data_IF_234988300710
#
_entry.id   IF_234988300710
#
_cell.length_a   1.000
_cell.length_b   1.000
_cell.length_c   1.000
_cell.angle_alpha   90.00
_cell.angle_beta   90.00
_cell.angle_gamma   90.00
#
_symmetry.space_group_name_H-M   'P 1'
#
loop_
_entity.id
_entity.type
_entity.pdbx_description
1 polymer ?
#
# COMPACT_ATOMS: atom_id res chain seq x y z
N UNK A 1 -10.94 5.67 -19.53
CA UNK A 1 -11.50 6.46 -19.65
C UNK A 1 -11.75 7.62 -18.40
N UNK A 2 -12.64 6.37 -17.69
CA UNK A 2 -12.96 6.75 -16.50
C UNK A 2 -12.41 7.34 -15.72
N UNK A 3 -11.13 6.84 -15.18
CA UNK A 3 -10.38 7.87 -13.85
C UNK A 3 -9.87 9.17 -14.12
N UNK A 4 -9.55 9.09 -15.78
CA UNK A 4 -9.16 10.53 -16.20
C UNK A 4 -10.50 11.96 -15.90
N UNK A 5 -11.79 11.36 -16.18
CA UNK A 5 -12.96 11.61 -16.47
C UNK A 5 -12.91 12.44 -14.41
N UNK A 6 -12.61 11.49 -13.72
CA UNK A 6 -12.89 11.66 -12.25
C UNK A 6 -12.03 12.23 -11.80
N UNK A 7 -10.50 12.30 -12.18
CA UNK A 7 -9.86 13.35 -11.75
C UNK A 7 -9.67 15.01 -12.40
N UNK A 8 -10.13 14.63 -13.25
CA UNK A 8 -10.70 16.19 -13.88
C UNK A 8 -12.12 16.97 -13.59
N UNK A 9 -12.88 15.81 -12.77
CA UNK A 9 -13.64 16.22 -11.87
C UNK A 9 -13.67 16.97 -10.45
N UNK A 10 -13.27 15.56 -9.77
CA UNK A 10 -12.36 15.97 -8.33
C UNK A 10 -11.22 16.52 -8.08
N UNK A 11 -10.42 16.60 -8.86
CA UNK A 11 -9.05 16.90 -8.84
C UNK A 11 -8.19 15.75 -8.36
N UNK A 12 -6.66 15.77 -8.19
CA UNK A 12 -5.88 15.25 -8.50
C UNK A 12 -5.63 14.35 -7.22
N UNK A 13 -6.27 15.05 -6.04
CA UNK A 13 -6.07 14.40 -5.00
C UNK A 13 -7.22 15.10 -4.28
N UNK A 14 -8.41 14.03 -3.33
CA UNK A 14 -9.10 14.79 -2.67
C UNK A 14 -9.15 14.44 -1.38
N UNK A 15 -10.10 15.31 -0.77
CA UNK A 15 -9.71 15.18 1.05
C UNK A 15 -11.08 14.62 1.58
N UNK A 16 -10.38 13.34 2.65
CA UNK A 16 -11.57 12.26 3.01
C UNK A 16 -12.32 13.08 4.49
N UNK A 17 -13.10 12.68 5.14
CA UNK A 17 -13.91 13.32 6.21
C UNK A 17 -13.01 13.08 7.00
N UNK A 18 -12.31 12.94 7.35
CA UNK A 18 -11.03 12.48 8.37
C UNK A 18 -9.89 13.52 8.08
N UNK A 19 -10.09 14.62 7.48
CA UNK A 19 -9.22 15.09 6.66
C UNK A 19 -7.81 15.01 6.01
N UNK A 20 -7.93 13.48 5.81
CA UNK A 20 -6.93 12.63 4.97
C UNK A 20 -6.59 12.99 3.29
N UNK A 21 -5.73 13.04 2.95
CA UNK A 21 -4.96 13.40 1.41
C UNK A 21 -5.69 11.67 0.77
N UNK A 22 -5.97 11.63 0.39
CA UNK A 22 -6.74 10.34 -0.43
C UNK A 22 -6.64 10.64 -2.33
N UNK A 23 -7.01 9.47 -2.75
CA UNK A 23 -7.28 9.56 -4.00
C UNK A 23 -8.32 9.60 -4.75
N UNK A 24 -8.83 10.37 -6.07
CA UNK A 24 -10.47 10.13 -6.38
C UNK A 24 -10.71 8.89 -6.82
N UNK A 25 -12.02 8.71 -6.61
CA UNK A 25 -12.78 7.29 -6.82
C UNK A 25 -13.17 7.62 -8.18
N UNK A 26 -13.50 6.39 -9.06
CA UNK A 26 -14.10 6.20 -9.91
C UNK A 26 -15.74 5.45 -9.30
N UNK A 27 -16.73 6.52 -9.11
CA UNK A 27 -17.86 5.92 -8.93
C UNK A 27 -17.88 5.23 -7.76
N UNK A 28 -17.68 5.80 -6.54
CA UNK A 28 -17.31 5.31 -5.30
C UNK A 28 -16.73 3.92 -5.25
N UNK A 29 -15.82 3.18 -6.71
CA UNK A 29 -15.59 2.28 -6.74
C UNK A 29 -13.65 2.30 -6.28
N UNK A 30 -13.46 1.97 -7.59
CA UNK A 30 -11.98 1.53 -7.76
C UNK A 30 -10.97 3.18 -7.69
N UNK A 31 -9.82 3.05 -7.24
CA UNK A 31 -8.87 4.13 -7.70
C UNK A 31 -8.73 4.95 -8.83
N UNK A 32 -8.92 6.09 -9.22
CA UNK A 32 -8.78 6.81 -10.27
C UNK A 32 -7.23 6.47 -11.53
N UNK A 33 -6.57 5.50 -10.49
CA UNK A 33 -4.95 5.60 -11.08
C UNK A 33 -5.02 3.85 -11.07
N UNK A 34 -5.63 3.69 -11.31
CA UNK A 34 -6.21 1.88 -11.27
C UNK A 34 -6.19 1.99 -12.82
N UNK A 35 -5.81 0.75 -13.43
CA UNK A 35 -5.97 -0.18 -14.34
C UNK A 35 -5.48 -1.27 -14.16
N UNK A 36 -6.11 -1.82 -15.67
CA UNK A 36 -6.58 -3.31 -15.94
C UNK A 36 -5.74 -3.69 -16.94
N UNK A 37 -4.32 -4.64 -16.95
CA UNK A 37 -3.68 -5.32 -17.81
C UNK A 37 -3.40 -6.66 -17.43
N UNK A 38 -4.18 -7.60 -18.70
CA UNK A 38 -4.52 -8.96 -18.29
C UNK A 38 -5.00 -9.36 -17.52
N UNK A 39 -5.93 -8.91 -17.03
CA UNK A 39 -6.69 -9.56 -15.50
C UNK A 39 -6.33 -9.03 -14.35
N UNK A 40 -5.21 -8.53 -14.20
CA UNK A 40 -3.99 -8.17 -12.81
C UNK A 40 -4.41 -6.31 -12.79
N UNK A 41 -5.26 -6.00 -11.63
CA UNK A 41 -5.51 -4.68 -11.41
C UNK A 41 -3.84 -4.37 -11.17
N UNK A 42 -3.57 -3.12 -11.60
CA UNK A 42 -2.01 -2.03 -11.34
C UNK A 42 -2.60 -0.78 -11.41
N UNK A 43 -1.54 -0.49 -10.57
CA UNK A 43 -1.74 1.23 -10.23
C UNK A 43 -0.68 2.33 -11.15
N UNK A 44 -1.20 3.36 -12.47
CA UNK A 44 -0.97 3.84 -12.85
C UNK A 44 0.72 4.60 -12.98
N UNK A 45 0.54 4.88 -12.04
CA UNK A 45 1.57 6.09 -11.15
C UNK A 45 2.93 5.30 -10.34
N UNK A 46 2.61 3.86 -10.12
CA UNK A 46 3.73 2.80 -10.29
C UNK A 46 4.09 2.55 -11.04
N UNK A 47 3.60 2.12 -12.29
CA UNK A 47 3.80 1.76 -13.84
C UNK A 47 4.86 2.75 -13.81
N UNK A 48 4.49 4.53 -14.04
CA UNK A 48 5.11 5.45 -15.39
C UNK A 48 6.15 5.50 -14.21
N UNK A 49 6.33 5.17 -12.41
CA UNK A 49 7.91 5.34 -11.90
C UNK A 49 9.08 4.22 -12.63
N UNK A 50 8.61 3.12 -12.72
CA UNK A 50 9.25 1.65 -13.18
C UNK A 50 9.51 2.11 -14.32
N UNK A 51 8.66 2.15 -15.58
CA UNK A 51 9.14 2.81 -16.49
C UNK A 51 9.90 4.48 -16.59
N UNK A 52 10.30 5.33 -15.77
CA UNK A 52 11.09 5.99 -15.96
C UNK A 52 10.46 7.37 -16.26
N UNK A 53 9.14 7.56 -16.54
CA UNK A 53 7.86 8.47 -17.26
C UNK A 53 7.98 9.19 -16.25
N UNK A 54 8.09 9.18 -14.87
CA UNK A 54 7.78 10.15 -13.54
C UNK A 54 8.82 10.09 -12.78
N UNK A 55 8.90 10.89 -11.78
CA UNK A 55 9.92 10.74 -10.68
C UNK A 55 9.19 10.33 -9.61
N UNK A 56 7.65 10.61 -9.59
CA UNK A 56 6.53 10.69 -8.55
C UNK A 56 6.29 9.04 -8.78
N UNK A 57 6.58 8.51 -7.26
CA UNK A 57 6.24 7.12 -6.88
C UNK A 57 4.98 7.34 -6.66
N UNK A 58 4.11 6.06 -6.69
CA UNK A 58 3.25 5.58 -5.69
C UNK A 58 2.83 6.10 -4.28
N UNK A 59 1.74 7.00 -3.61
CA UNK A 59 2.26 7.18 -2.64
C UNK A 59 2.51 5.91 -1.45
N UNK A 60 3.20 6.10 -0.28
CA UNK A 60 3.78 5.54 0.99
C UNK A 60 2.43 4.60 1.39
N UNK A 61 1.13 5.46 1.47
CA UNK A 61 0.14 4.37 2.29
C UNK A 61 -0.41 3.84 1.27
N UNK A 62 -0.66 3.55 -0.20
CA UNK A 62 -0.90 2.60 -1.55
C UNK A 62 0.09 1.81 -1.52
N UNK A 63 1.52 2.00 -0.63
CA UNK A 63 2.56 1.47 -0.90
C UNK A 63 2.90 0.23 0.09
N UNK A 64 2.42 0.66 1.19
CA UNK A 64 1.93 -0.43 2.41
C UNK A 64 1.33 -1.24 2.54
N UNK A 65 0.04 -0.66 1.94
CA UNK A 65 -1.05 -1.60 1.66
C UNK A 65 -0.86 -3.04 2.02
N UNK A 66 -1.24 -4.00 2.30
CA UNK A 66 -2.71 -3.85 3.23
C UNK A 66 -2.12 -3.34 5.19
N UNK A 67 -0.81 -2.74 5.00
CA UNK A 67 -0.10 -1.95 6.50
C UNK A 67 -0.99 -1.06 6.51
N UNK A 68 -1.96 -0.15 7.13
CA UNK A 68 -2.11 0.90 7.64
C UNK A 68 -1.17 1.88 8.80
N UNK A 69 -0.90 2.91 8.70
CA UNK A 69 -0.53 3.63 9.73
C UNK A 69 -0.90 4.88 10.34
N UNK A 70 -0.78 4.40 11.83
CA UNK A 70 -1.77 5.18 12.66
C UNK A 70 -0.83 6.32 13.66
N UNK A 71 -0.82 6.98 13.51
CA UNK A 71 0.26 7.89 14.52
C UNK A 71 -0.53 7.97 16.17
N UNK A 72 0.31 7.89 17.05
CA UNK A 72 -0.62 7.83 18.49
C UNK A 72 0.19 9.19 19.18
N UNK A 73 -0.45 9.96 20.06
CA UNK A 73 -0.26 11.10 20.78
C UNK A 73 0.92 10.80 21.46
N UNK A 74 1.70 9.83 21.51
CA UNK A 74 2.86 9.83 22.50
C UNK A 74 4.15 10.29 21.29
N UNK A 75 3.60 10.24 20.37
CA UNK A 75 4.30 10.42 18.87
C UNK A 75 4.89 8.89 18.30
N UNK A 76 4.84 7.77 18.57
CA UNK A 76 4.74 6.64 18.12
C UNK A 76 3.76 6.43 17.02
N UNK A 77 4.28 5.92 15.79
CA UNK A 77 3.33 4.99 14.96
C UNK A 77 3.21 3.44 14.43
N UNK A 78 1.83 3.18 14.57
CA UNK A 78 1.40 1.72 14.87
C UNK A 78 1.21 1.45 13.34
N UNK A 79 1.59 -0.02 13.40
CA UNK A 79 1.62 -0.67 11.75
C UNK A 79 0.83 -1.48 12.19
N UNK A 80 -0.72 -1.16 11.45
CA UNK A 80 -2.21 -1.61 11.41
C UNK A 80 -2.46 -2.77 10.33
N UNK A 81 -2.12 -4.23 10.78
CA UNK A 81 -2.39 -4.85 9.28
C UNK A 81 -4.08 -5.04 9.20
N UNK A 82 -4.23 -3.72 8.22
CA UNK A 82 -6.08 -4.00 7.52
C UNK A 82 -6.41 -5.29 6.43
N UNK A 83 -7.38 -6.07 7.58
CA UNK A 83 -7.92 -6.77 7.28
C UNK A 83 -9.20 -7.00 6.92
N UNK A 84 -9.57 -7.74 5.60
CA UNK A 84 -11.04 -7.33 5.04
C UNK A 84 -10.97 -8.54 4.26
N UNK A 85 -12.27 -9.01 3.55
CA UNK A 85 -12.43 -10.13 2.37
C UNK A 85 -11.62 -10.01 1.12
N UNK A 86 -11.58 -8.83 0.67
CA UNK A 86 -10.54 -9.11 -0.21
C UNK A 86 -8.89 -9.29 -0.41
N UNK A 87 -8.45 -9.33 0.84
CA UNK A 87 -7.34 -9.46 0.70
C UNK A 87 -7.02 -11.17 1.22
N UNK A 88 -8.21 -11.85 1.59
CA UNK A 88 -8.05 -12.97 1.55
C UNK A 88 -7.63 -14.08 0.40
N UNK A 89 -7.58 -13.99 -0.72
CA UNK A 89 -7.04 -14.65 -2.10
C UNK A 89 -5.36 -14.85 -1.64
N UNK A 90 -4.82 -13.20 -1.20
CA UNK A 90 -3.14 -12.71 -1.06
C UNK A 90 -2.98 -13.69 -0.02
N UNK A 91 -3.69 -13.88 0.75
CA UNK A 91 -3.38 -14.07 2.32
C UNK A 91 -3.31 -15.98 2.19
N UNK A 92 -4.18 -16.40 1.82
CA UNK A 92 -4.06 -17.83 1.17
C UNK A 92 -2.89 -18.18 0.08
N UNK A 93 -2.89 -17.36 -0.66
CA UNK A 93 -1.28 -17.47 -1.37
C UNK A 93 -0.13 -17.86 -0.55
N UNK A 94 -0.16 -16.60 0.32
CA UNK A 94 1.28 -16.23 1.67
C UNK A 94 1.13 -16.96 2.11
N UNK A 95 0.46 -17.95 2.76
CA UNK A 95 0.34 -19.17 3.97
C UNK A 95 0.89 -20.41 2.77
N UNK A 96 0.27 -20.79 1.58
CA UNK A 96 0.93 -21.73 0.95
C UNK A 96 2.46 -21.76 0.53
N UNK A 97 2.74 -20.26 0.71
CA UNK A 97 4.05 -19.79 -0.24
C UNK A 97 5.08 -19.73 0.99
N UNK A 98 4.53 -20.00 2.61
CA UNK A 98 5.19 -19.45 3.58
C UNK A 98 6.01 -18.01 3.66
N UNK A 99 5.00 -17.29 3.22
CA UNK A 99 5.50 -15.61 2.94
C UNK A 99 4.92 -14.74 4.12
N UNK A 100 5.21 -14.49 4.93
CA UNK A 100 4.79 -13.57 6.12
C UNK A 100 4.48 -12.02 5.31
N UNK A 101 3.41 -11.13 5.52
CA UNK A 101 3.04 -10.06 5.25
C UNK A 101 4.10 -8.80 5.35
N UNK A 102 5.11 -8.77 6.56
CA UNK A 102 6.42 -8.08 6.77
C UNK A 102 7.68 -8.27 5.10
N UNK A 103 7.23 -9.63 4.82
CA UNK A 103 8.65 -10.26 3.89
C UNK A 103 7.78 -9.95 2.54
N UNK A 104 7.11 -9.85 2.14
CA UNK A 104 6.26 -9.61 1.04
C UNK A 104 5.95 -7.58 1.00
N UNK A 105 6.49 -7.32 1.58
CA UNK A 105 6.01 -5.28 1.61
C UNK A 105 7.16 -5.27 2.29
N UNK A 106 8.87 -5.87 1.87
CA UNK A 106 9.78 -5.54 2.47
C UNK A 106 10.25 -3.85 1.71
N UNK A 107 10.40 -3.66 0.54
CA UNK A 107 10.34 -2.62 -0.10
C UNK A 107 9.53 -1.25 0.25
N UNK A 108 8.24 -1.41 0.55
CA UNK A 108 7.53 -0.29 1.24
C UNK A 108 8.12 0.45 2.67
N UNK A 109 8.03 -1.23 3.03
CA UNK A 109 8.65 -1.02 4.73
C UNK A 109 10.17 -0.23 5.06
N UNK A 110 11.16 -0.52 3.96
CA UNK A 110 12.38 0.21 3.60
C UNK A 110 12.18 1.59 3.20
N UNK A 111 11.20 1.49 2.38
CA UNK A 111 11.33 3.13 1.82
C UNK A 111 10.51 4.00 3.24
N UNK A 112 9.62 3.47 4.16
CA UNK A 112 9.38 4.53 4.79
C UNK A 112 9.74 4.47 5.90
N UNK A 113 10.70 3.39 6.80
CA UNK A 113 11.10 3.06 7.95
C UNK A 113 13.23 2.47 7.78
N UNK A 114 13.27 2.58 6.86
CA UNK A 114 14.70 2.21 7.03
C UNK A 114 14.84 1.09 7.08
N UNK A 115 16.29 0.50 6.36
CA UNK A 115 16.48 -1.07 6.42
C UNK A 115 17.01 -1.21 7.45
N UNK A 116 17.40 -0.52 9.07
CA UNK A 116 17.78 -1.20 10.17
C UNK A 116 16.17 -1.64 10.77
N UNK A 117 15.44 -0.46 10.32
CA UNK A 117 13.92 -1.11 11.02
C UNK A 117 13.13 -2.19 10.19
N UNK A 118 13.32 -2.62 9.30
CA UNK A 118 13.50 -3.45 8.46
C UNK A 118 14.07 -5.24 8.85
N UNK A 119 15.16 -4.98 9.55
CA UNK A 119 16.14 -6.17 9.97
C UNK A 119 15.93 -6.43 11.58
N UNK A 120 15.14 -5.57 12.23
CA UNK A 120 14.40 -5.38 13.53
C UNK A 120 13.33 -6.59 13.31
N UNK A 121 12.64 -6.17 12.07
CA UNK A 121 11.64 -7.25 11.80
C UNK A 121 11.76 -8.85 11.83
N UNK A 122 12.73 -8.42 10.96
CA UNK A 122 13.57 -10.24 10.98
C UNK A 122 14.05 -10.98 11.84
N UNK A 123 14.81 -9.85 13.01
CA UNK A 123 15.56 -10.31 14.15
C UNK A 123 13.98 -10.90 15.27
N UNK A 124 12.78 -10.09 14.90
CA UNK A 124 11.81 -10.51 15.80
C UNK A 124 11.39 -11.98 15.77
N UNK A 125 10.78 -12.05 13.79
CA UNK A 125 10.69 -13.25 13.43
C UNK A 125 11.48 -14.04 13.61
N UNK A 126 12.31 -14.15 13.74
CA UNK A 126 13.42 -15.43 14.08
C UNK A 126 13.42 -15.47 15.79
N UNK A 127 13.42 -14.34 16.87
CA UNK A 127 12.81 -14.79 18.02
C UNK A 127 11.80 -15.22 18.28
N UNK A 128 10.76 -15.42 17.75
CA UNK A 128 9.50 -15.77 17.82
C UNK A 128 9.32 -17.50 17.40
N UNK A 129 10.66 -17.79 16.74
CA UNK A 129 9.77 -19.28 15.89
C UNK A 129 11.47 -19.79 16.73
N UNK A 130 11.89 -19.39 17.56
CA UNK A 130 12.88 -20.01 18.80
C UNK A 130 12.23 -20.15 20.34
N UNK A 131 10.76 -19.54 20.06
CA UNK A 131 9.94 -19.84 21.47
C UNK A 131 8.80 -20.85 21.03
#
# INVERSE_FOLDING_TARGET
PEGIRAVEAQGFMVVDEDGDYTTPLVDDAECAYAYTEEGITFCAIEKAFREGKTTFRKPISCHLYPIRLMNFSNGTVGLNYHRWSICEPARQCGKRLGIPVYKALREPIIRRFGEEFYKALETAEQLLKNQ
#
